data_IF_379157096894
#
_entry.id   IF_379157096894
#
_cell.length_a   1.000
_cell.length_b   1.000
_cell.length_c   1.000
_cell.angle_alpha   90.00
_cell.angle_beta   90.00
_cell.angle_gamma   90.00
#
_symmetry.space_group_name_H-M   'P 1'
#
loop_
_entity.id
_entity.type
_entity.pdbx_description
1 polymer ?
#
# COMPACT_ATOMS: atom_id res chain seq x y z
N UNK A 1 23.80 -3.90 12.12
CA UNK A 1 22.36 -3.59 12.12
C UNK A 1 21.21 -5.21 11.71
N UNK A 2 21.01 -5.94 12.82
CA UNK A 2 20.41 -7.48 12.91
C UNK A 2 19.60 -7.72 11.57
N UNK A 3 20.25 -9.12 10.56
CA UNK A 3 19.25 -9.79 9.71
C UNK A 3 17.70 -9.88 9.85
N UNK A 4 17.27 -10.09 11.45
CA UNK A 4 15.76 -9.53 11.87
C UNK A 4 15.39 -8.41 11.95
N UNK A 5 15.67 -7.11 12.13
CA UNK A 5 15.40 -6.39 11.37
C UNK A 5 14.83 -6.01 10.13
N UNK A 6 15.78 -6.29 9.24
CA UNK A 6 15.86 -6.78 7.63
C UNK A 6 14.64 -7.41 7.57
N UNK A 7 14.43 -8.83 8.15
CA UNK A 7 13.22 -9.35 7.98
C UNK A 7 11.98 -9.06 8.04
N UNK A 8 12.06 -8.25 9.28
CA UNK A 8 10.43 -7.11 9.76
C UNK A 8 10.25 -6.75 8.73
N UNK A 9 11.00 -6.00 7.63
CA UNK A 9 10.71 -4.67 6.95
C UNK A 9 10.66 -5.48 5.60
N UNK A 10 11.06 -6.60 5.34
CA UNK A 10 10.67 -7.35 3.88
C UNK A 10 9.17 -7.63 4.18
N UNK A 11 8.85 -8.01 5.79
CA UNK A 11 7.24 -8.40 5.52
C UNK A 11 6.66 -7.89 5.16
N UNK A 12 6.78 -6.35 5.83
CA UNK A 12 6.09 -5.27 5.79
C UNK A 12 6.28 -4.57 4.67
N UNK A 13 7.17 -4.77 3.82
CA UNK A 13 7.46 -4.60 2.21
C UNK A 13 6.28 -5.22 0.83
N UNK A 14 6.55 -6.76 1.92
CA UNK A 14 5.44 -7.46 0.64
C UNK A 14 3.93 -7.32 0.92
N UNK A 15 3.70 -7.15 1.88
CA UNK A 15 2.32 -6.45 2.82
C UNK A 15 1.59 -5.25 1.77
N UNK A 16 2.89 -4.37 1.94
CA UNK A 16 2.48 -3.44 1.42
C UNK A 16 2.43 -3.09 0.07
N UNK A 17 3.45 -3.70 -0.85
CA UNK A 17 3.66 -4.27 -2.42
C UNK A 17 1.93 -5.06 -2.60
N UNK A 18 1.57 -5.74 -1.86
CA UNK A 18 0.43 -6.79 -2.27
C UNK A 18 -0.86 -5.79 -2.17
N UNK A 19 -1.12 -5.15 -1.29
CA UNK A 19 -1.99 -4.41 -1.53
C UNK A 19 -1.50 -3.11 -2.28
N UNK A 20 -0.14 -2.27 -2.83
CA UNK A 20 -0.51 -1.17 -3.93
C UNK A 20 -1.17 -2.00 -4.89
N UNK A 21 -0.94 -2.99 -5.44
CA UNK A 21 -1.16 -3.63 -6.74
C UNK A 21 -2.41 -4.17 -6.41
N UNK A 22 -2.57 -4.85 -5.54
CA UNK A 22 -4.56 -5.29 -5.57
C UNK A 22 -5.11 -4.07 -5.60
N UNK A 23 -5.14 -3.26 -5.12
CA UNK A 23 -5.91 -1.75 -4.80
C UNK A 23 -5.95 -1.38 -5.96
N UNK A 24 -5.23 -1.05 -6.48
CA UNK A 24 -4.68 -0.81 -8.27
C UNK A 24 -5.38 -1.68 -9.13
N UNK A 25 -5.47 -2.68 -9.01
CA UNK A 25 -6.08 -3.27 -10.22
C UNK A 25 -7.47 -3.70 -9.40
N UNK A 26 -8.27 -3.72 -8.38
CA UNK A 26 -9.30 -4.31 -8.29
C UNK A 26 -10.39 -3.32 -7.73
N UNK A 27 -9.60 -1.99 -7.68
CA UNK A 27 -10.50 -0.57 -6.98
C UNK A 27 -11.37 -0.12 -7.90
N UNK A 28 -10.60 0.01 -9.18
CA UNK A 28 -11.96 0.60 -10.67
C UNK A 28 -12.92 -0.61 -10.68
N UNK A 29 -12.42 -2.26 -10.61
CA UNK A 29 -13.18 -3.34 -11.25
C UNK A 29 -14.51 -3.30 -9.95
N UNK A 30 -14.13 -3.00 -8.42
CA UNK A 30 -14.95 -2.75 -7.65
C UNK A 30 -16.12 -1.89 -7.93
N UNK A 31 -15.63 -0.64 -8.04
CA UNK A 31 -16.24 0.64 -8.76
C UNK A 31 -17.74 0.00 -9.64
N UNK A 32 -16.94 -0.34 -10.92
CA UNK A 32 -17.68 -1.00 -12.13
C UNK A 32 -18.53 -2.04 -11.45
N UNK A 33 -18.06 -3.31 -11.36
CA UNK A 33 -18.62 -4.63 -10.84
C UNK A 33 -20.11 -4.41 -9.12
N UNK A 34 -19.15 -3.90 -8.67
CA UNK A 34 -19.73 -3.68 -7.35
C UNK A 34 -20.55 -2.82 -7.02
N UNK A 35 -20.62 -1.51 -7.50
CA UNK A 35 -20.93 -0.10 -7.20
C UNK A 35 -21.94 0.56 -8.77
N UNK A 36 -22.09 -0.48 -9.38
CA UNK A 36 -22.57 0.15 -10.85
C UNK A 36 -22.24 0.99 -11.75
N UNK A 37 -20.56 1.57 -11.55
CA UNK A 37 -20.22 2.60 -12.34
C UNK A 37 -19.94 2.49 -13.73
N UNK A 38 -20.04 3.36 -14.17
CA UNK A 38 -19.52 3.01 -15.82
C UNK A 38 -17.66 3.03 -15.96
N UNK A 39 -17.37 2.58 -17.02
CA UNK A 39 -15.98 1.98 -16.76
C UNK A 39 -14.97 2.85 -16.84
N UNK A 40 -15.85 4.71 -17.59
CA UNK A 40 -14.96 5.37 -16.96
C UNK A 40 -14.74 5.89 -15.66
N UNK A 41 -15.77 6.02 -15.18
CA UNK A 41 -15.92 6.41 -13.09
C UNK A 41 -14.74 5.19 -12.82
N UNK A 42 -15.05 3.86 -12.66
CA UNK A 42 -14.28 2.91 -12.34
C UNK A 42 -12.32 3.48 -12.93
N UNK A 43 -12.53 3.56 -14.11
CA UNK A 43 -10.83 3.80 -14.66
C UNK A 43 -10.28 5.30 -13.73
N UNK A 44 -11.12 6.35 -13.67
CA UNK A 44 -10.80 7.59 -13.14
C UNK A 44 -9.93 7.10 -11.72
N UNK A 45 -10.55 6.48 -10.62
CA UNK A 45 -10.27 6.43 -9.54
C UNK A 45 -8.43 5.94 -9.73
N UNK A 46 -7.54 5.25 -10.75
CA UNK A 46 -6.25 4.88 -11.44
C UNK A 46 -5.93 6.39 -11.49
N UNK A 47 -6.17 7.30 -12.03
CA UNK A 47 -5.71 8.68 -12.53
C UNK A 47 -5.88 9.07 -11.31
N UNK A 48 -6.90 9.53 -10.27
CA UNK A 48 -6.71 10.24 -8.81
C UNK A 48 -6.18 10.04 -8.01
N UNK A 49 -5.88 8.36 -7.79
CA UNK A 49 -4.72 7.57 -6.91
C UNK A 49 -3.08 8.29 -7.36
N UNK A 50 -3.16 8.32 -8.63
CA UNK A 50 -1.97 8.28 -9.56
C UNK A 50 -1.10 9.74 -9.84
N UNK A 51 -2.20 10.50 -9.60
CA UNK A 51 -2.13 12.17 -9.74
C UNK A 51 -1.66 12.73 -8.33
N UNK A 52 -2.60 12.29 -7.35
CA UNK A 52 -2.63 12.56 -5.68
C UNK A 52 -1.23 12.14 -5.43
N UNK A 53 -0.94 10.78 -5.91
CA UNK A 53 0.42 10.05 -5.33
C UNK A 53 1.78 10.49 -5.26
N UNK A 54 1.63 11.77 -6.50
CA UNK A 54 2.85 12.67 -6.88
C UNK A 54 3.24 13.27 -5.30
N UNK A 55 1.74 14.15 -5.80
CA UNK A 55 2.13 15.24 -4.04
C UNK A 55 2.42 14.42 -2.94
N UNK A 56 1.35 13.32 -2.98
CA UNK A 56 1.87 12.14 -1.52
C UNK A 56 2.83 11.88 -1.40
N UNK A 57 3.86 11.13 -2.35
CA UNK A 57 5.37 11.13 -2.22
C UNK A 57 6.23 11.94 -1.66
N UNK A 58 5.56 13.22 -2.54
CA UNK A 58 6.83 14.66 -1.59
C UNK A 58 6.65 14.76 -0.15
N UNK A 59 5.08 14.64 0.12
CA UNK A 59 4.61 15.64 1.46
C UNK A 59 5.19 14.43 2.21
N UNK A 60 5.26 13.06 1.84
CA UNK A 60 5.39 11.82 2.59
C UNK A 60 6.98 11.83 2.82
N UNK A 61 7.84 12.64 1.40
CA UNK A 61 9.32 12.14 2.13
C UNK A 61 9.78 13.41 2.81
N UNK A 62 9.19 14.64 2.67
CA UNK A 62 9.39 15.48 3.76
C UNK A 62 8.75 15.48 5.38
N UNK A 63 7.56 14.64 5.33
CA UNK A 63 6.89 13.92 6.88
C UNK A 63 8.01 12.56 7.43
N UNK A 64 8.78 12.05 6.40
CA UNK A 64 9.99 10.76 7.26
C UNK A 64 11.11 12.06 7.71
N UNK A 65 11.24 12.65 6.67
CA UNK A 65 12.84 13.77 7.12
C UNK A 65 12.16 13.62 8.26
N UNK A 66 11.05 14.90 8.83
CA UNK A 66 10.71 15.52 9.98
C UNK A 66 10.71 14.37 11.45
N UNK A 67 9.64 13.12 10.82
CA UNK A 67 9.05 12.92 12.19
C UNK A 67 9.46 11.96 12.18
N UNK A 68 10.53 10.90 10.98
CA UNK A 68 11.27 9.98 10.77
C UNK A 68 10.56 8.70 10.39
N UNK A 69 11.63 7.83 9.86
CA UNK A 69 10.69 7.07 8.57
C UNK A 69 9.81 5.69 9.42
N UNK A 70 9.74 5.37 10.20
CA UNK A 70 9.27 4.10 11.22
C UNK A 70 8.17 4.79 11.32
N UNK A 71 7.65 5.97 11.72
CA UNK A 71 6.84 6.71 12.24
C UNK A 71 5.66 6.99 11.03
N UNK A 72 6.56 7.50 9.91
CA UNK A 72 5.47 7.61 8.92
C UNK A 72 5.16 6.64 7.44
N UNK A 73 5.87 5.42 8.17
CA UNK A 73 5.18 3.94 7.74
C UNK A 73 4.00 3.83 8.16
N UNK A 74 4.56 3.87 9.75
CA UNK A 74 2.98 3.91 10.49
C UNK A 74 1.97 4.35 10.48
N UNK A 75 1.96 5.69 10.14
CA UNK A 75 1.12 6.63 9.68
C UNK A 75 -0.09 5.98 8.84
N UNK A 76 1.03 5.89 7.11
CA UNK A 76 0.87 5.62 6.23
C UNK A 76 -0.02 3.85 6.36
N UNK A 77 0.61 3.14 6.73
CA UNK A 77 -0.45 1.94 6.74
C UNK A 77 -1.76 1.99 7.91
N UNK A 78 -1.82 2.43 9.29
CA UNK A 78 -2.64 2.74 9.71
C UNK A 78 -3.83 3.65 9.04
N UNK A 79 -3.67 4.66 8.22
CA UNK A 79 -4.69 5.39 7.46
C UNK A 79 -5.26 4.87 6.29
N UNK A 80 -4.62 3.79 6.13
CA UNK A 80 -4.95 2.64 4.89
C UNK A 80 -6.10 2.27 5.46
N UNK A 81 -6.08 1.92 6.44
CA UNK A 81 -7.14 0.88 7.11
C UNK A 81 -8.84 1.38 6.95
N UNK A 82 -8.96 2.28 7.50
CA UNK A 82 -10.06 3.12 7.58
C UNK A 82 -10.59 3.78 6.30
N UNK A 83 -9.66 4.09 5.75
CA UNK A 83 -9.64 4.75 4.22
C UNK A 83 -10.77 3.38 3.27
N UNK A 84 -9.68 2.42 3.40
CA UNK A 84 -10.52 1.08 3.24
C UNK A 84 -11.60 0.91 3.65
N UNK A 85 -11.80 0.56 5.00
CA UNK A 85 -13.43 0.23 5.41
C UNK A 85 -14.35 1.17 4.73
N UNK A 86 -14.06 2.63 5.04
CA UNK A 86 -15.21 3.16 3.95
C UNK A 86 -15.87 2.94 3.19
N UNK A 87 -14.57 3.13 2.12
CA UNK A 87 -14.56 2.42 0.33
C UNK A 87 -15.60 1.71 0.70
N UNK A 88 -15.14 0.60 1.26
CA UNK A 88 -15.59 -0.96 1.18
C UNK A 88 -16.92 -1.17 1.46
N UNK A 89 -17.47 -0.27 2.83
CA UNK A 89 -18.65 -0.74 3.89
C UNK A 89 -20.25 0.16 3.52
N UNK A 90 -19.70 1.62 3.05
CA UNK A 90 -20.33 2.44 2.29
C UNK A 90 -21.18 2.16 1.31
N UNK A 91 -20.38 1.50 0.52
CA UNK A 91 -21.16 1.24 -0.91
C UNK A 91 -21.80 2.59 -1.58
N UNK A 92 -20.78 2.97 -1.49
CA UNK A 92 -21.30 4.43 -2.23
C UNK A 92 -19.71 5.06 -2.99
N UNK A 93 -20.32 5.17 -4.15
CA UNK A 93 -19.21 5.69 -4.82
C UNK A 93 -18.61 7.08 -4.65
N UNK A 94 -19.61 7.92 -4.45
CA UNK A 94 -18.86 8.91 -3.49
C UNK A 94 -18.05 9.16 -2.17
N UNK A 95 -18.28 7.99 -1.60
CA UNK A 95 -17.25 7.50 -0.08
C UNK A 95 -16.03 7.20 -0.91
N UNK A 96 -15.87 5.85 -2.14
CA UNK A 96 -14.72 5.86 -2.35
C UNK A 96 -13.88 7.12 -3.21
N UNK A 97 -14.79 8.03 -3.71
CA UNK A 97 -14.27 9.41 -4.12
C UNK A 97 -13.34 9.92 -3.14
N UNK A 98 -14.22 10.15 -2.14
CA UNK A 98 -13.77 10.90 -1.17
C UNK A 98 -12.67 10.07 -0.60
N UNK A 99 -12.38 8.76 -0.36
CA UNK A 99 -11.03 8.42 0.14
C UNK A 99 -10.14 8.46 -0.35
N UNK A 100 -10.06 8.71 -2.09
CA UNK A 100 -9.10 8.41 -2.87
C UNK A 100 -7.84 9.13 -2.97
N UNK A 101 -8.16 10.33 -1.79
CA UNK A 101 -6.87 10.89 -2.07
C UNK A 101 -6.43 10.65 -0.44
N UNK A 102 -7.09 10.54 0.92
CA UNK A 102 -6.62 9.96 1.77
C UNK A 102 -5.72 8.32 1.42
N UNK A 103 -6.13 7.56 0.51
CA UNK A 103 -5.60 6.63 0.58
C UNK A 103 -4.24 6.65 -0.68
N UNK A 104 -4.44 7.51 -1.27
CA UNK A 104 -3.25 7.90 -1.88
C UNK A 104 -2.00 8.40 -1.09
N UNK A 105 -2.14 9.18 -0.31
CA UNK A 105 -1.28 9.55 0.67
C UNK A 105 -0.90 8.30 1.98
N UNK A 106 -1.54 7.70 2.01
CA UNK A 106 -1.73 6.25 2.91
C UNK A 106 -0.53 5.34 2.16
N UNK A 107 -0.49 5.26 0.52
CA UNK A 107 0.00 4.49 0.06
C UNK A 107 1.63 4.96 -0.59
N UNK A 108 1.23 5.75 -0.73
CA UNK A 108 2.31 6.85 -1.72
C UNK A 108 3.44 7.58 -0.80
N UNK A 109 2.98 8.26 0.63
CA UNK A 109 3.74 9.35 1.04
C UNK A 109 4.67 8.03 1.93
N UNK A 110 4.18 7.11 2.06
CA UNK A 110 5.65 5.87 2.85
C UNK A 110 6.75 5.43 1.88
N UNK A 111 6.65 5.89 0.69
CA UNK A 111 7.44 5.31 0.01
C UNK A 111 8.58 5.23 -0.15
N UNK A 112 8.72 6.99 0.11
CA UNK A 112 10.69 7.10 0.38
C UNK A 112 11.25 6.57 1.40
N UNK A 113 10.04 6.62 2.93
CA UNK A 113 10.66 5.61 4.03
C UNK A 113 11.15 4.38 3.64
N UNK A 114 10.12 3.61 3.11
CA UNK A 114 10.82 2.53 2.60
C UNK A 114 11.88 1.96 2.22
N UNK A 115 12.22 2.92 0.89
CA UNK A 115 13.46 2.54 -0.03
C UNK A 115 14.41 3.26 0.91
N UNK A 116 14.31 4.27 1.93
CA UNK A 116 15.29 5.00 2.98
C UNK A 116 15.98 3.93 4.02
N UNK A 117 14.76 3.15 4.86
CA UNK A 117 14.91 2.48 5.67
C UNK A 117 15.87 0.93 4.85
N UNK A 118 15.72 0.30 4.27
CA UNK A 118 15.46 -0.69 2.95
C UNK A 118 17.33 -0.70 2.91
N UNK A 119 17.78 0.49 2.37
CA UNK A 119 19.03 1.10 2.41
C UNK A 119 19.72 1.36 3.57
N UNK A 120 18.96 1.92 4.60
CA UNK A 120 19.71 1.81 6.02
C UNK A 120 19.87 0.71 7.15
N UNK A 121 18.94 -0.39 6.55
CA UNK A 121 19.67 -1.94 7.30
C UNK A 121 20.21 -2.67 6.64
N UNK A 122 20.71 -2.60 5.88
CA UNK A 122 21.91 -2.76 4.13
C UNK A 122 22.77 -2.48 3.75
N UNK A 123 23.26 -1.50 4.59
CA UNK A 123 24.11 -0.58 3.98
C UNK A 123 25.63 -0.89 3.24
N UNK A 124 26.12 -2.33 4.40
CA UNK A 124 27.05 -3.25 3.56
C UNK A 124 26.73 -3.62 1.73
N UNK A 125 25.62 -3.54 1.34
CA UNK A 125 25.19 -4.15 0.10
C UNK A 125 23.58 -3.69 -0.81
N UNK A 126 23.76 -2.07 -0.77
CA UNK A 126 23.24 -1.45 -1.50
C UNK A 126 22.37 -1.80 -2.23
N UNK A 127 22.99 -2.40 -3.89
CA UNK A 127 22.42 -2.71 -4.65
C UNK A 127 21.35 -4.12 -4.39
N UNK A 128 21.47 -4.92 -3.62
CA UNK A 128 20.96 -5.93 -3.11
C UNK A 128 19.73 -5.69 -2.50
N UNK A 129 19.87 -4.58 -1.40
CA UNK A 129 18.79 -4.04 -0.21
C UNK A 129 18.12 -3.28 -1.59
N UNK A 130 18.00 -2.16 -2.00
CA UNK A 130 17.76 -1.84 -3.43
C UNK A 130 16.97 -2.90 -4.38
N UNK A 131 17.65 -3.90 -5.00
CA UNK A 131 16.73 -4.62 -5.72
C UNK A 131 15.93 -6.05 -5.05
N UNK A 132 16.02 -5.86 -3.57
CA UNK A 132 14.96 -6.76 -2.90
C UNK A 132 13.59 -5.66 -2.80
N UNK A 133 13.79 -4.47 -2.06
CA UNK A 133 12.76 -3.53 -1.92
C UNK A 133 12.15 -3.13 -3.02
N UNK A 134 12.83 -2.72 -4.63
CA UNK A 134 12.35 -2.61 -5.43
C UNK A 134 11.78 -3.58 -6.76
N UNK A 135 12.31 -4.85 -6.61
CA UNK A 135 12.12 -5.63 -7.37
C UNK A 135 10.97 -6.74 -7.15
N UNK A 136 11.18 -7.22 -5.51
CA UNK A 136 10.09 -7.81 -5.03
C UNK A 136 8.72 -7.25 -4.95
N UNK A 137 9.07 -6.03 -4.83
CA UNK A 137 7.42 -4.98 -4.96
C UNK A 137 6.60 -5.16 -6.20
N UNK A 138 7.51 -5.25 -7.58
CA UNK A 138 6.86 -5.57 -8.84
C UNK A 138 6.54 -7.48 -8.67
N UNK A 139 7.12 -8.18 -8.43
CA UNK A 139 7.15 -9.40 -8.87
C UNK A 139 6.21 -9.80 -8.26
N UNK A 140 5.72 -9.92 -6.47
CA UNK A 140 4.81 -10.10 -5.81
C UNK A 140 3.24 -9.42 -6.65
N UNK A 141 3.46 -8.51 -7.43
CA UNK A 141 1.87 -8.14 -7.88
C UNK A 141 2.04 -9.03 -9.05
N UNK A 142 2.48 -9.68 -9.89
CA UNK A 142 2.61 -10.70 -10.59
C UNK A 142 2.21 -11.85 -10.55
N UNK A 143 2.44 -12.69 -9.29
CA UNK A 143 2.04 -13.62 -8.52
C UNK A 143 0.62 -13.39 -7.77
N UNK A 144 0.38 -12.29 -6.83
CA UNK A 144 -1.04 -12.13 -6.15
C UNK A 144 -1.98 -11.90 -7.23
N UNK A 145 -2.08 -11.17 -8.10
CA UNK A 145 -3.33 -10.53 -8.69
C UNK A 145 -3.68 -11.27 -9.59
N UNK A 146 -2.92 -12.33 -10.02
CA UNK A 146 -3.96 -13.27 -10.77
C UNK A 146 -4.73 -14.66 -9.83
N UNK A 147 -3.62 -14.86 -8.55
CA UNK A 147 -4.67 -15.54 -7.55
C UNK A 147 -5.62 -14.46 -7.10
N UNK A 148 -5.81 -13.81 -6.82
CA UNK A 148 -6.92 -12.41 -6.41
C UNK A 148 -7.87 -12.53 -7.11
N UNK A 149 -8.24 -12.49 -8.50
CA UNK A 149 -8.05 -12.41 -9.57
C UNK A 149 -9.46 -13.77 -9.64
N UNK A 150 -8.54 -14.68 -9.60
CA UNK A 150 -9.35 -16.69 -9.60
C UNK A 150 -10.51 -16.53 -8.28
N UNK A 151 -10.09 -15.43 -7.44
CA UNK A 151 -10.61 -15.93 -5.95
C UNK A 151 -12.13 -15.36 -6.79
N UNK A 152 -11.93 -13.81 -7.43
CA UNK A 152 -13.10 -12.84 -7.58
C UNK A 152 -13.77 -13.20 -8.49
N UNK A 153 -13.47 -13.85 -9.31
CA UNK A 153 -14.60 -15.43 -10.32
C UNK A 153 -15.11 -15.82 -10.24
N UNK A 154 -14.77 -16.88 -8.22
CA UNK A 154 -14.89 -17.39 -7.45
C UNK A 154 -16.31 -17.44 -6.55
N UNK A 155 -16.47 -16.07 -5.95
CA UNK A 155 -16.32 -15.36 -4.76
C UNK A 155 -17.08 -13.78 -4.83
N UNK A 156 -16.74 -12.99 -5.95
CA UNK A 156 -16.95 -12.04 -6.21
C UNK A 156 -15.90 -11.04 -5.74
N UNK A 157 -16.23 -9.54 -6.60
CA UNK A 157 -15.34 -8.95 -6.11
C UNK A 157 -15.27 -8.26 -5.28
N UNK A 158 -16.28 -7.92 -4.35
CA UNK A 158 -16.66 -7.51 -2.54
C UNK A 158 -15.73 -8.25 -2.05
N UNK A 159 -15.65 -9.87 -2.48
CA UNK A 159 -14.85 -10.30 -1.48
C UNK A 159 -13.63 -10.41 -1.63
N UNK A 160 -13.23 -10.16 -2.84
CA UNK A 160 -11.54 -9.91 -2.58
C UNK A 160 -11.31 -8.15 -2.21
N UNK A 161 -12.02 -7.39 -2.11
CA UNK A 161 -12.23 -5.78 -1.34
C UNK A 161 -11.98 -6.28 0.36
N UNK A 162 -12.47 -7.54 0.97
CA UNK A 162 -12.75 -8.00 2.31
C UNK A 162 -11.29 -8.55 2.68
N UNK A 163 -10.96 -9.33 1.61
CA UNK A 163 -9.46 -9.82 1.47
C UNK A 163 -8.22 -8.96 1.78
N UNK A 164 -8.53 -7.81 1.02
CA UNK A 164 -7.80 -6.87 0.80
C UNK A 164 -7.53 -5.59 2.12
N UNK A 165 -8.60 -5.50 2.63
CA UNK A 165 -9.05 -5.45 3.84
C UNK A 165 -8.28 -5.92 5.22
N UNK A 166 -8.35 -7.09 5.12
CA UNK A 166 -7.57 -7.53 5.95
C UNK A 166 -6.33 -8.22 6.10
N UNK A 167 -5.78 -7.68 4.71
CA UNK A 167 -3.97 -7.39 4.34
C UNK A 167 -3.85 -6.23 5.30
N UNK A 168 -4.37 -5.14 4.69
CA UNK A 168 -4.40 -3.63 5.22
C UNK A 168 -4.29 -3.72 6.44
N UNK A 169 -4.90 -4.18 7.61
CA UNK A 169 -4.50 -4.73 9.18
C UNK A 169 -3.62 -5.36 9.11
N UNK A 170 -3.30 -6.67 8.83
CA UNK A 170 -2.08 -7.71 8.90
C UNK A 170 -0.73 -6.70 9.03
N UNK A 171 -0.73 -5.67 7.31
CA UNK A 171 0.11 -4.72 7.09
C UNK A 171 -0.09 -3.49 8.39
N UNK A 172 -0.94 -3.44 8.96
CA UNK A 172 -0.35 -1.94 10.12
C UNK A 172 -0.21 -2.42 11.11
N UNK A 173 -0.95 -3.64 11.77
CA UNK A 173 -0.13 -4.47 12.53
C UNK A 173 1.78 -4.79 12.77
N UNK A 174 1.94 -5.29 11.30
CA UNK A 174 3.37 -5.51 10.64
C UNK A 174 4.44 -4.37 11.25
N UNK A 175 3.70 -3.12 10.94
CA UNK A 175 4.99 -2.13 11.07
C UNK A 175 4.90 -1.51 12.34
N UNK A 176 4.30 -1.92 13.64
CA UNK A 176 4.46 -1.98 14.98
C UNK A 176 5.80 -2.96 15.46
N UNK A 177 5.62 -3.97 14.91
CA UNK A 177 7.02 -4.53 15.00
C UNK A 177 8.39 -4.30 14.28
N UNK A 178 8.14 -3.03 13.48
CA UNK A 178 9.76 -2.38 12.93
C UNK A 178 10.66 -1.58 14.18
N UNK A 179 11.80 -1.85 14.25
CA UNK A 179 12.52 -0.84 15.22
C UNK A 179 12.85 0.32 14.75
N UNK A 180 12.74 1.10 15.33
CA UNK A 180 13.45 2.71 14.58
C UNK A 180 15.28 2.52 14.63
N UNK A 181 15.27 3.07 13.38
CA UNK A 181 16.95 3.30 13.43
C UNK A 181 17.30 3.97 14.23
N UNK A 182 18.49 4.41 14.62
CA UNK A 182 18.90 5.19 15.62
C UNK A 182 19.62 6.60 14.54
N UNK A 183 19.31 7.37 14.98
CA UNK A 183 19.83 8.60 14.25
C UNK A 183 21.15 8.82 14.08
N UNK A 184 21.78 8.56 13.51
CA UNK A 184 23.09 9.08 12.94
C UNK A 184 23.18 10.47 13.08
#
# INVERSE_FOLDING_TARGET
MTLRAFSRLFLVIVFRSTLFTAISSFLPLFCIQALGATPAVGSATLSIISITGVLATLVGGRLADRKGYVKTLRYGCCLLVPCLAVAIFTQSIWAVYAMLIPMSFAMQGPYAAFVVLGQSYLAKSLGFASGVTLGLSFSLGGIIVPSLGWYADSFGIAAVMVVIFVISICCAAATFLLPEPKRQ
#
